data_IF_090649670468
#
_entry.id   IF_090649670468
#
_cell.length_a   1.000
_cell.length_b   1.000
_cell.length_c   1.000
_cell.angle_alpha   90.00
_cell.angle_beta   90.00
_cell.angle_gamma   90.00
#
_symmetry.space_group_name_H-M   'P 1'
#
loop_
_entity.id
_entity.type
_entity.pdbx_description
1 polymer ?
#
# COMPACT_ATOMS: atom_id res chain seq x y z
N UNK A 1 20.73 -1.39 -19.44
CA UNK A 1 20.55 -1.92 -18.67
C UNK A 1 19.19 -1.61 -18.22
N UNK A 2 18.28 -2.22 -18.91
CA UNK A 2 16.37 -1.32 -18.84
C UNK A 2 16.23 -2.23 -17.44
N UNK A 3 16.40 -1.13 -16.29
CA UNK A 3 15.37 -1.03 -15.07
C UNK A 3 13.66 -1.91 -15.36
N UNK A 4 13.60 -2.52 -15.50
CA UNK A 4 12.24 -3.24 -14.41
C UNK A 4 12.01 -2.46 -13.30
N UNK A 5 10.61 -1.81 -13.36
CA UNK A 5 10.24 -1.15 -12.35
C UNK A 5 9.47 -2.31 -11.68
N UNK A 6 9.71 -2.30 -10.37
CA UNK A 6 8.90 -3.64 -9.23
C UNK A 6 7.43 -3.40 -9.04
N UNK A 7 6.61 -4.60 -9.44
CA UNK A 7 5.49 -4.76 -9.20
C UNK A 7 4.36 -3.86 -9.48
N UNK A 8 3.92 -3.37 -10.69
CA UNK A 8 2.59 -2.83 -10.88
C UNK A 8 1.25 -4.24 -10.85
N UNK A 9 1.24 -3.61 -9.38
CA UNK A 9 -0.26 -4.38 -8.82
C UNK A 9 -1.34 -4.15 -9.68
N UNK A 10 -1.20 -4.99 -10.99
CA UNK A 10 -2.16 -5.32 -11.74
C UNK A 10 -3.52 -5.31 -11.09
N UNK A 11 -4.32 -4.40 -10.80
CA UNK A 11 -5.98 -4.68 -10.21
C UNK A 11 -6.38 -5.66 -10.92
N UNK A 12 -6.58 -6.90 -10.97
CA UNK A 12 -7.24 -7.38 -12.14
C UNK A 12 -9.13 -6.86 -12.29
N UNK A 13 -9.57 -6.63 -13.19
CA UNK A 13 -10.96 -6.12 -13.79
C UNK A 13 -11.52 -6.44 -12.74
N UNK A 14 -12.63 -5.50 -12.46
CA UNK A 14 -13.65 -5.63 -10.90
C UNK A 14 -14.65 -6.62 -12.00
N UNK A 15 -14.63 -8.10 -11.62
CA UNK A 15 -15.67 -8.45 -12.16
C UNK A 15 -17.38 -8.49 -11.97
N UNK A 16 -18.24 -8.79 -13.04
CA UNK A 16 -19.73 -8.63 -12.65
C UNK A 16 -19.95 -9.31 -10.75
N UNK A 17 -19.49 -10.69 -11.06
CA UNK A 17 -20.03 -11.07 -9.40
C UNK A 17 -19.06 -10.55 -8.58
N UNK A 18 -17.66 -9.46 -8.41
CA UNK A 18 -17.74 -8.69 -7.19
C UNK A 18 -18.31 -7.50 -7.17
N UNK A 19 -18.95 -7.09 -7.91
CA UNK A 19 -20.05 -6.01 -7.69
C UNK A 19 -21.20 -6.22 -7.18
N UNK A 20 -21.89 -7.28 -7.83
CA UNK A 20 -22.96 -7.85 -7.32
C UNK A 20 -22.56 -8.22 -5.48
N UNK A 21 -21.49 -8.79 -5.63
CA UNK A 21 -21.32 -8.74 -4.09
C UNK A 21 -21.55 -7.52 -2.98
N UNK A 22 -20.24 -6.96 -3.20
CA UNK A 22 -21.01 -5.55 -2.92
C UNK A 22 -21.79 -4.72 -3.09
N UNK A 23 -23.23 -4.99 -3.70
CA UNK A 23 -24.48 -4.56 -3.74
C UNK A 23 -25.19 -5.03 -2.31
N UNK A 24 -24.75 -6.39 -2.05
CA UNK A 24 -24.99 -6.98 -0.91
C UNK A 24 -24.48 -6.30 0.30
N UNK A 25 -22.86 -5.72 0.47
CA UNK A 25 -22.21 -5.73 1.86
C UNK A 25 -23.05 -4.39 1.89
N UNK A 26 -22.95 -3.71 3.69
CA UNK A 26 -23.10 -2.79 4.39
C UNK A 26 -22.16 -2.04 3.91
N UNK A 27 -22.57 -0.36 3.69
CA UNK A 27 -21.43 0.74 3.23
C UNK A 27 -20.56 0.53 4.64
N UNK A 28 -18.99 0.35 4.11
CA UNK A 28 -18.10 0.12 5.26
C UNK A 28 -17.23 1.44 5.04
N UNK A 29 -15.93 1.23 5.72
CA UNK A 29 -14.97 2.44 5.67
C UNK A 29 -14.39 2.62 4.07
N UNK A 30 -14.40 1.64 3.41
CA UNK A 30 -13.74 0.54 2.16
C UNK A 30 -14.93 0.95 0.93
N UNK A 31 -15.95 1.00 1.09
CA UNK A 31 -16.52 0.68 -0.25
C UNK A 31 -17.73 2.41 -0.02
N UNK A 32 -17.89 2.82 -1.16
CA UNK A 32 -18.84 4.23 -1.61
C UNK A 32 -19.75 4.17 -2.81
N UNK A 33 -20.92 4.33 -2.59
CA UNK A 33 -21.40 4.27 -3.96
C UNK A 33 -22.52 5.41 -4.09
N UNK A 34 -22.52 6.21 -5.07
CA UNK A 34 -23.29 7.10 -5.88
C UNK A 34 -24.21 6.78 -6.90
N UNK A 35 -24.78 7.20 -7.28
CA UNK A 35 -26.18 7.43 -8.11
C UNK A 35 -25.15 7.70 -9.06
N UNK A 36 -25.03 9.28 -9.26
CA UNK A 36 -24.16 10.33 -10.28
C UNK A 36 -24.87 9.93 -11.45
N UNK A 37 -26.17 9.77 -11.74
CA UNK A 37 -26.81 9.24 -13.10
C UNK A 37 -26.06 10.32 -14.33
N UNK A 38 -26.11 11.22 -14.56
CA UNK A 38 -26.02 12.10 -15.05
C UNK A 38 -24.24 12.88 -14.93
N UNK A 39 -24.21 13.41 -13.98
CA UNK A 39 -22.31 13.85 -13.79
C UNK A 39 -22.26 13.73 -12.31
N UNK A 40 -21.14 13.69 -11.90
CA UNK A 40 -20.16 14.05 -10.44
C UNK A 40 -19.18 14.95 -10.89
N UNK A 41 -19.52 15.52 -9.86
CA UNK A 41 -18.48 16.57 -9.90
C UNK A 41 -16.96 16.14 -9.02
N UNK A 42 -15.79 16.60 -9.87
CA UNK A 42 -14.41 16.11 -10.27
C UNK A 42 -14.08 16.29 -8.88
N UNK A 43 -13.94 17.82 -8.14
CA UNK A 43 -13.37 18.24 -7.39
C UNK A 43 -13.65 17.06 -6.26
N UNK A 44 -15.32 16.76 -6.33
CA UNK A 44 -15.78 15.76 -4.94
C UNK A 44 -15.23 14.46 -5.14
N UNK A 45 -15.11 14.16 -6.33
CA UNK A 45 -13.85 12.83 -6.42
C UNK A 45 -12.74 13.05 -5.86
N UNK A 46 -12.08 14.02 -5.90
CA UNK A 46 -10.89 14.12 -5.49
C UNK A 46 -10.82 14.32 -3.92
N UNK A 47 -11.70 14.81 -3.76
CA UNK A 47 -12.01 14.76 -1.90
C UNK A 47 -12.20 13.23 -1.44
N UNK A 48 -13.38 12.69 -1.94
CA UNK A 48 -13.01 11.28 -1.67
C UNK A 48 -12.38 10.53 -1.81
N UNK A 49 -11.09 10.45 -2.98
CA UNK A 49 -9.93 9.72 -3.00
C UNK A 49 -9.00 10.06 -1.86
N UNK A 50 -8.88 11.24 -1.61
CA UNK A 50 -8.32 11.70 -0.39
C UNK A 50 -8.63 11.12 1.08
N UNK A 51 -9.78 11.22 1.39
CA UNK A 51 -10.60 10.47 2.70
C UNK A 51 -10.67 8.94 2.38
N UNK A 52 -10.73 8.39 1.41
CA UNK A 52 -10.19 6.84 1.40
C UNK A 52 -9.09 6.77 1.17
N UNK A 53 -8.38 7.06 0.76
CA UNK A 53 -6.69 6.69 1.17
C UNK A 53 -6.20 6.91 2.60
N UNK A 54 -6.76 8.12 3.00
CA UNK A 54 -6.63 8.33 4.81
C UNK A 54 -6.51 7.11 5.50
N UNK A 55 -7.73 6.27 4.98
CA UNK A 55 -8.57 5.82 5.36
C UNK A 55 -7.86 4.19 5.27
N UNK A 56 -7.07 3.98 4.91
CA UNK A 56 -6.56 2.69 4.16
C UNK A 56 -7.16 2.17 2.69
N UNK A 57 -7.53 3.36 2.24
CA UNK A 57 -7.75 2.72 0.58
C UNK A 57 -9.38 2.30 1.05
N UNK A 58 -10.14 2.62 -0.95
CA UNK A 58 -11.37 1.72 -0.87
C UNK A 58 -11.53 1.82 -2.25
N UNK A 59 -12.89 1.67 -2.35
CA UNK A 59 -13.42 1.22 -4.19
C UNK A 59 -14.86 2.38 -3.60
N UNK A 60 -14.56 3.24 -4.65
CA UNK A 60 -16.40 4.32 -4.95
C UNK A 60 -16.81 3.70 -6.44
N UNK A 61 -18.05 3.11 -6.40
CA UNK A 61 -18.59 2.73 -7.59
C UNK A 61 -19.88 3.77 -8.07
N UNK A 62 -19.95 4.43 -8.51
CA UNK A 62 -20.83 5.54 -9.72
C UNK A 62 -22.21 4.85 -10.59
N UNK A 63 -23.12 5.03 -10.43
CA UNK A 63 -24.21 4.38 -11.39
C UNK A 63 -25.24 3.58 -10.37
N UNK A 64 -25.10 3.55 -8.80
CA UNK A 64 -25.89 2.61 -8.20
C UNK A 64 -25.92 3.09 -6.76
N UNK A 65 -27.46 2.94 -6.60
CA UNK A 65 -28.27 4.07 -5.36
C UNK A 65 -27.24 3.68 -4.48
N UNK A 66 -27.18 4.89 -3.47
CA UNK A 66 -26.45 5.03 -2.62
C UNK A 66 -27.54 4.57 -1.17
N UNK A 67 -28.95 4.12 -1.13
CA UNK A 67 -29.50 3.34 0.10
C UNK A 67 -29.49 2.40 -0.98
N UNK A 68 -30.39 1.13 0.12
CA UNK A 68 -30.02 -0.54 0.53
C UNK A 68 -32.13 -0.18 0.47
N UNK A 69 -32.39 -1.10 -0.57
CA UNK A 69 -31.77 -2.16 -1.31
C UNK A 69 -30.58 -1.05 -2.25
N UNK A 70 -29.62 -1.57 -2.83
CA UNK A 70 -28.95 -0.82 -3.76
C UNK A 70 -29.01 -1.97 -5.33
N UNK A 71 -29.42 -1.03 -6.30
CA UNK A 71 -30.04 -1.37 -7.08
C UNK A 71 -28.96 -0.09 -8.29
N UNK A 72 -28.37 -1.12 -9.50
CA UNK A 72 -27.59 -0.27 -10.59
C UNK A 72 -28.39 0.42 -11.58
N UNK A 73 -28.45 1.89 -11.07
CA UNK A 73 -28.61 2.81 -12.35
C UNK A 73 -28.46 3.24 -13.52
N UNK A 74 -26.85 3.10 -13.60
CA UNK A 74 -26.49 3.49 -14.64
C UNK A 74 -25.74 4.72 -14.46
N UNK A 75 -24.70 5.29 -15.34
CA UNK A 75 -23.87 6.66 -14.92
C UNK A 75 -23.28 6.99 -16.07
N UNK A 76 -23.65 8.65 -16.10
CA UNK A 76 -22.50 9.05 -17.59
C UNK A 76 -21.76 10.47 -16.98
N UNK A 77 -20.98 9.76 -16.16
CA UNK A 77 -20.36 10.62 -15.05
C UNK A 77 -19.31 9.91 -15.15
N UNK A 78 -17.79 11.04 -16.10
CA UNK A 78 -16.77 10.21 -16.28
C UNK A 78 -16.85 9.22 -17.95
N UNK A 79 -17.26 10.16 -18.31
CA UNK A 79 -17.19 9.07 -19.76
C UNK A 79 -16.38 8.36 -20.28
N UNK A 80 -14.61 8.57 -19.98
CA UNK A 80 -13.52 8.23 -20.50
C UNK A 80 -12.71 8.13 -19.50
N UNK A 81 -12.86 6.73 -18.78
CA UNK A 81 -12.24 6.15 -17.56
C UNK A 81 -10.66 6.74 -17.65
N UNK A 82 -10.08 6.43 -18.65
CA UNK A 82 -8.69 7.18 -18.81
C UNK A 82 -8.28 8.13 -18.44
N UNK A 83 -9.05 8.72 -19.27
CA UNK A 83 -9.02 10.63 -18.79
C UNK A 83 -9.24 11.30 -17.74
N UNK A 84 -10.03 10.44 -16.64
CA UNK A 84 -10.20 10.69 -15.18
C UNK A 84 -9.47 10.37 -14.71
N UNK A 85 -8.81 9.26 -15.02
CA UNK A 85 -7.41 8.61 -14.44
C UNK A 85 -6.11 9.43 -13.99
N UNK A 86 -6.31 10.05 -15.18
CA UNK A 86 -4.69 10.75 -15.96
C UNK A 86 -5.22 12.12 -15.21
N UNK A 87 -6.65 12.77 -14.58
CA UNK A 87 -7.04 14.07 -14.21
C UNK A 87 -6.37 13.63 -12.79
N UNK A 88 -6.63 12.83 -12.02
CA UNK A 88 -6.60 12.14 -10.77
C UNK A 88 -5.24 11.95 -10.66
N UNK A 89 -3.95 11.67 -11.49
CA UNK A 89 -2.87 11.58 -11.41
C UNK A 89 -2.22 13.16 -11.59
N UNK A 90 -2.89 13.96 -12.00
CA UNK A 90 -2.27 15.39 -12.05
C UNK A 90 -2.99 16.22 -11.11
N UNK A 91 -3.71 16.14 -10.21
CA UNK A 91 -4.19 16.92 -9.03
C UNK A 91 -3.43 16.15 -8.04
N UNK A 92 -3.39 15.00 -7.70
CA UNK A 92 -3.22 14.19 -6.50
C UNK A 92 -1.66 13.43 -6.66
N UNK A 93 -1.23 13.51 -7.41
CA UNK A 93 0.02 12.99 -7.62
C UNK A 93 0.33 11.20 -7.58
N UNK A 94 -0.85 10.63 -7.58
CA UNK A 94 -1.20 9.34 -7.29
C UNK A 94 -1.78 8.60 -8.32
N UNK A 95 -1.37 7.14 -9.05
CA UNK A 95 -2.23 6.33 -9.81
C UNK A 95 -3.63 6.19 -8.87
N UNK A 96 -4.75 6.53 -9.65
CA UNK A 96 -5.68 5.59 -8.98
C UNK A 96 -6.60 4.85 -10.23
N UNK A 97 -6.90 4.01 -10.36
CA UNK A 97 -7.60 3.23 -11.17
C UNK A 97 -8.84 3.26 -11.51
N UNK A 98 -9.33 3.67 -12.73
CA UNK A 98 -10.74 3.74 -12.80
C UNK A 98 -11.28 2.84 -14.24
N UNK A 99 -11.98 2.13 -13.77
CA UNK A 99 -12.64 1.80 -14.94
C UNK A 99 -14.16 1.00 -14.96
N UNK A 100 -14.96 0.73 -16.12
CA UNK A 100 -15.98 0.84 -16.26
C UNK A 100 -16.17 -0.52 -16.32
N UNK A 101 -17.97 -0.80 -16.03
CA UNK A 101 -18.57 -1.83 -16.68
C UNK A 101 -19.97 -1.73 -17.24
N UNK A 102 -19.86 -2.02 -18.02
CA UNK A 102 -20.94 -1.91 -19.35
C UNK A 102 -22.51 -3.37 -18.79
N UNK A 103 -22.89 -2.90 -17.98
CA UNK A 103 -24.32 -4.08 -17.83
C UNK A 103 -25.49 -3.52 -18.30
N UNK A 104 -26.17 -4.43 -18.85
CA UNK A 104 -27.81 -4.50 -19.11
C UNK A 104 -28.99 -3.35 -18.20
N UNK A 105 -28.42 -2.95 -16.89
CA UNK A 105 -29.51 -2.35 -16.20
C UNK A 105 -28.66 -0.84 -16.41
N UNK A 106 -27.01 -0.64 -16.62
CA UNK A 106 -26.60 0.77 -16.99
C UNK A 106 -25.59 0.45 -16.73
N UNK A 107 -24.37 1.64 -17.33
CA UNK A 107 -22.66 1.95 -16.76
C UNK A 107 -22.23 2.07 -15.72
N UNK A 108 -21.65 1.09 -15.12
CA UNK A 108 -21.01 1.52 -13.83
C UNK A 108 -19.85 1.94 -13.61
N UNK A 109 -19.22 3.13 -13.19
CA UNK A 109 -17.65 3.58 -12.83
C UNK A 109 -17.17 3.54 -11.59
N UNK A 110 -16.13 2.80 -11.54
CA UNK A 110 -15.54 2.16 -10.28
C UNK A 110 -14.11 3.03 -10.44
N UNK A 111 -13.63 3.08 -9.04
CA UNK A 111 -12.59 4.22 -8.57
C UNK A 111 -11.75 3.80 -7.66
N UNK A 112 -10.61 2.82 -7.89
CA UNK A 112 -9.67 1.81 -7.05
C UNK A 112 -8.43 2.89 -6.50
N UNK A 113 -9.19 3.82 -5.00
CA UNK A 113 -8.03 4.41 -4.30
C UNK A 113 -7.29 3.31 -3.57
N UNK A 114 -6.30 3.25 -4.22
CA UNK A 114 -5.10 2.59 -2.96
C UNK A 114 -4.65 3.18 -1.37
N UNK A 115 -4.08 2.52 -0.67
CA UNK A 115 -4.07 3.03 0.39
C UNK A 115 -3.39 4.35 0.92
N UNK A 116 -2.98 5.07 1.88
CA UNK A 116 -1.88 5.75 1.98
C UNK A 116 -0.37 5.13 2.27
N UNK A 117 0.68 5.65 2.36
CA UNK A 117 1.67 4.63 2.82
C UNK A 117 1.81 5.24 4.28
N UNK A 118 2.37 3.92 5.31
CA UNK A 118 2.28 4.58 6.45
C UNK A 118 3.72 6.15 6.61
N UNK A 119 3.02 6.65 7.89
CA UNK A 119 3.94 8.20 7.58
C UNK A 119 3.50 9.05 7.07
N UNK A 120 2.56 9.22 6.22
CA UNK A 120 2.24 9.84 4.61
C UNK A 120 0.28 10.47 5.19
N UNK A 121 0.10 11.15 4.80
CA UNK A 121 -1.21 11.54 4.53
C UNK A 121 -1.14 12.41 3.19
N UNK A 122 -2.72 11.88 2.45
CA UNK A 122 -2.97 12.62 1.41
C UNK A 122 -3.48 13.58 1.55
N UNK A 123 -3.28 14.83 0.67
CA UNK A 123 -4.20 16.10 1.02
C UNK A 123 -4.46 16.74 -0.87
N UNK A 124 -5.35 17.55 -0.72
CA UNK A 124 -5.66 18.35 -2.01
C UNK A 124 -5.83 19.80 -1.42
N UNK A 125 -5.37 21.00 -2.07
CA UNK A 125 -5.29 21.90 -1.52
C UNK A 125 -4.99 22.52 -0.52
N UNK A 126 -3.75 21.63 0.08
CA UNK A 126 -3.68 22.06 2.05
C UNK A 126 -4.60 21.57 2.50
N UNK A 127 -5.98 20.91 2.23
CA UNK A 127 -6.81 20.36 3.23
C UNK A 127 -6.27 18.53 3.41
N UNK A 128 -6.75 17.55 4.54
CA UNK A 128 -6.47 16.49 4.94
C UNK A 128 -8.16 16.24 4.92
N UNK A 129 -8.65 15.33 4.58
CA UNK A 129 -9.66 14.35 4.41
C UNK A 129 -10.18 13.21 5.05
N UNK A 130 -11.07 13.13 5.74
CA UNK A 130 -11.74 11.61 6.46
C UNK A 130 -13.30 11.40 6.09
N UNK A 131 -14.03 10.21 6.07
CA UNK A 131 -15.22 10.25 5.82
C UNK A 131 -15.71 10.38 7.55
N UNK A 132 -17.02 10.65 7.32
CA UNK A 132 -17.55 10.76 8.56
C UNK A 132 -18.83 10.28 8.33
N UNK A 133 -19.30 9.26 8.43
CA UNK A 133 -20.68 8.38 7.83
C UNK A 133 -20.57 8.68 5.89
N UNK A 134 -21.80 9.17 5.91
CA UNK A 134 -22.19 9.77 4.37
C UNK A 134 -21.11 10.38 3.97
N UNK A 135 -20.67 11.84 4.41
CA UNK A 135 -20.00 12.92 4.61
C UNK A 135 -18.29 13.05 4.34
N UNK A 136 -17.88 14.22 4.40
CA UNK A 136 -16.63 14.69 4.76
C UNK A 136 -15.86 15.55 5.39
N UNK A 137 -15.22 14.98 6.05
CA UNK A 137 -14.53 16.01 7.29
C UNK A 137 -13.27 16.17 7.46
N UNK A 138 -12.75 17.14 8.02
CA UNK A 138 -11.58 17.34 7.91
C UNK A 138 -10.61 16.76 8.97
N UNK A 139 -9.41 16.15 8.38
CA UNK A 139 -8.91 15.38 9.91
C UNK A 139 -8.43 16.06 10.29
N UNK A 140 -8.37 16.24 11.91
CA UNK A 140 -7.44 16.80 13.34
C UNK A 140 -6.22 17.10 13.04
N UNK A 141 -5.37 17.64 13.54
CA UNK A 141 -4.22 18.50 13.93
C UNK A 141 -3.65 17.16 15.20
N UNK A 142 -4.38 16.17 15.42
CA UNK A 142 -4.25 15.06 16.31
C UNK A 142 -4.24 13.92 15.35
N UNK A 143 -4.86 13.64 14.68
CA UNK A 143 -5.26 12.59 13.86
C UNK A 143 -4.30 12.87 12.08
N UNK A 144 -3.56 14.25 12.36
CA UNK A 144 -2.34 13.80 11.14
C UNK A 144 -1.27 13.81 11.93
N UNK A 145 -0.94 14.05 13.23
CA UNK A 145 -0.27 13.72 14.05
C UNK A 145 0.54 11.66 14.21
N UNK A 146 -0.68 11.47 14.60
CA UNK A 146 -0.86 9.69 15.00
C UNK A 146 -0.24 9.60 13.46
N UNK A 147 -0.83 9.50 12.19
CA UNK A 147 -0.72 9.64 10.90
C UNK A 147 1.19 9.39 10.41
N UNK A 148 1.49 10.78 10.91
CA UNK A 148 2.73 11.11 10.34
C UNK A 148 3.77 10.14 11.39
N UNK A 149 3.29 9.80 12.94
CA UNK A 149 4.17 8.85 13.48
C UNK A 149 3.84 7.52 13.03
N UNK A 150 3.49 7.07 12.34
CA UNK A 150 3.54 5.67 11.55
C UNK A 150 5.04 5.39 11.22
N UNK A 151 5.50 4.45 11.77
CA UNK A 151 6.67 3.90 11.22
C UNK A 151 5.96 2.94 10.58
N UNK A 152 6.77 3.17 8.65
CA UNK A 152 6.09 1.62 8.46
C UNK A 152 7.45 0.39 8.46
N UNK A 153 6.43 -0.66 8.31
CA UNK A 153 7.37 -1.73 8.90
C UNK A 153 8.96 -1.53 8.09
N UNK A 154 10.14 -1.77 8.50
CA UNK A 154 11.26 -1.85 8.37
C UNK A 154 11.27 -3.00 7.17
N UNK A 155 11.96 -2.54 6.23
CA UNK A 155 11.75 -2.79 5.08
C UNK A 155 13.11 -3.77 5.15
N UNK A 156 14.13 -3.51 6.11
CA UNK A 156 15.38 -4.35 6.06
C UNK A 156 15.44 -5.33 7.29
N UNK A 157 14.48 -5.39 8.24
CA UNK A 157 14.06 -6.20 8.75
C UNK A 157 13.44 -7.24 8.47
N UNK A 158 12.52 -7.02 6.93
CA UNK A 158 11.97 -8.36 6.40
C UNK A 158 12.66 -9.62 6.06
N UNK A 159 12.38 -10.60 5.56
CA UNK A 159 12.83 -12.05 5.09
C UNK A 159 13.39 -11.41 3.15
N UNK A 160 14.17 -12.06 2.86
CA UNK A 160 14.68 -11.50 1.08
C UNK A 160 14.37 -13.24 0.90
N UNK A 161 13.09 -13.28 0.21
CA UNK A 161 13.00 -14.63 -0.33
C UNK A 161 13.54 -15.04 -1.08
N UNK A 162 14.06 -16.25 -0.72
CA UNK A 162 15.20 -17.16 -1.78
C UNK A 162 16.57 -16.67 -1.50
N UNK A 163 17.35 -15.82 -0.74
CA UNK A 163 18.46 -15.65 0.21
C UNK A 163 19.04 -16.92 1.31
N UNK A 164 20.26 -17.19 1.47
CA UNK A 164 20.69 -18.22 1.78
C UNK A 164 21.72 -17.65 2.81
N UNK A 165 22.50 -18.53 3.92
CA UNK A 165 23.39 -17.95 4.56
C UNK A 165 24.74 -17.79 3.44
N UNK A 166 24.75 -18.90 2.77
CA UNK A 166 25.33 -18.51 1.52
C UNK A 166 25.75 -17.77 0.67
N UNK A 167 24.80 -16.85 0.47
CA UNK A 167 24.73 -15.49 -0.24
C UNK A 167 25.64 -14.31 1.14
N UNK A 168 25.74 -14.78 2.51
CA UNK A 168 26.48 -13.55 3.56
C UNK A 168 28.29 -14.18 3.34
N UNK A 169 29.14 -13.35 3.95
CA UNK A 169 30.11 -13.66 4.33
C UNK A 169 30.48 -13.41 5.47
N UNK A 170 31.11 -14.94 5.75
CA UNK A 170 31.62 -15.32 6.96
C UNK A 170 32.62 -14.72 7.61
N UNK A 171 33.91 -14.13 7.11
CA UNK A 171 34.26 -13.12 7.12
C UNK A 171 33.95 -11.94 7.70
N UNK A 172 32.68 -11.16 7.22
CA UNK A 172 32.42 -10.01 7.34
C UNK A 172 31.48 -10.02 8.78
N UNK A 173 30.81 -11.78 8.76
CA UNK A 173 30.15 -11.69 10.31
C UNK A 173 31.51 -11.96 11.16
N UNK A 174 32.52 -12.92 11.35
CA UNK A 174 33.78 -12.90 12.15
C UNK A 174 34.13 -11.57 12.55
N UNK A 175 34.07 -10.42 11.69
CA UNK A 175 34.55 -9.44 11.94
C UNK A 175 34.21 -8.38 12.67
N UNK A 176 32.25 -8.64 12.87
CA UNK A 176 31.09 -8.30 13.09
C UNK A 176 31.37 -8.45 14.70
N UNK A 177 31.24 -10.09 15.04
CA UNK A 177 31.63 -10.95 16.13
C UNK A 177 32.31 -10.03 16.64
N UNK A 178 33.68 -9.75 16.28
CA UNK A 178 34.88 -9.83 17.58
C UNK A 178 34.33 -7.78 17.69
N UNK A 179 34.13 -7.46 17.14
CA UNK A 179 33.57 -5.80 17.22
C UNK A 179 32.71 -5.91 18.22
N UNK A 180 31.84 -6.74 18.08
CA UNK A 180 30.22 -6.80 19.25
C UNK A 180 30.74 -7.87 20.36
N UNK A 181 31.02 -7.89 20.59
CA UNK A 181 32.38 -8.76 21.76
C UNK A 181 32.94 -8.04 23.17
N UNK A 182 34.05 -6.73 22.15
CA UNK A 182 34.33 -5.91 22.16
C UNK A 182 33.49 -5.08 22.72
N UNK A 183 32.61 -4.55 22.22
CA UNK A 183 31.83 -3.15 22.08
C UNK A 183 30.65 -3.53 23.50
N UNK A 184 30.28 -4.81 23.44
CA UNK A 184 29.60 -5.07 24.77
C UNK A 184 30.11 -5.42 26.21
N UNK A 185 31.30 -6.07 25.80
CA UNK A 185 32.33 -6.22 27.24
C UNK A 185 31.46 -7.69 27.33
N UNK A 186 31.20 -8.66 26.57
CA UNK A 186 30.59 -9.88 26.37
C UNK A 186 32.18 -11.23 25.69
N UNK A 187 33.05 -11.78 26.63
CA UNK A 187 34.00 -12.48 25.77
C UNK A 187 33.21 -13.53 25.14
N UNK A 188 32.34 -14.18 25.27
CA UNK A 188 31.60 -15.40 24.86
C UNK A 188 31.03 -15.38 23.54
N UNK A 189 30.75 -13.93 23.59
CA UNK A 189 30.13 -13.71 22.23
C UNK A 189 31.29 -14.11 20.94
N UNK A 190 32.57 -14.29 21.28
CA UNK A 190 33.85 -14.55 20.18
C UNK A 190 32.94 -15.78 20.02
N UNK A 191 32.63 -16.95 20.80
CA UNK A 191 32.38 -18.10 20.28
C UNK A 191 31.23 -18.45 19.59
N UNK A 192 30.49 -17.48 19.44
CA UNK A 192 28.87 -17.85 19.01
C UNK A 192 29.29 -18.47 17.24
N UNK A 193 28.63 -19.17 16.67
CA UNK A 193 28.53 -19.86 15.22
C UNK A 193 27.91 -18.29 14.25
N UNK A 194 28.18 -18.29 13.39
CA UNK A 194 27.59 -16.91 12.32
C UNK A 194 26.01 -17.77 12.47
N UNK A 195 25.23 -18.50 12.07
CA UNK A 195 23.76 -18.24 12.52
C UNK A 195 23.57 -17.86 13.99
N UNK A 196 24.27 -18.00 15.30
CA UNK A 196 23.68 -17.51 16.22
C UNK A 196 24.28 -16.32 16.53
N UNK A 197 25.22 -15.68 15.85
CA UNK A 197 25.61 -14.12 15.83
C UNK A 197 24.43 -13.49 14.97
N UNK A 198 24.36 -14.12 13.92
CA UNK A 198 23.24 -13.14 12.79
C UNK A 198 21.67 -13.13 13.91
N UNK A 199 21.33 -14.54 14.45
CA UNK A 199 20.26 -14.78 15.42
C UNK A 199 20.42 -13.36 16.88
N UNK A 200 21.23 -13.38 17.17
CA UNK A 200 21.47 -12.68 18.10
C UNK A 200 21.62 -11.55 17.92
N UNK A 201 22.01 -10.91 16.63
CA UNK A 201 21.78 -9.10 15.91
C UNK A 201 20.12 -8.90 15.85
N UNK A 202 19.32 -9.92 15.23
CA UNK A 202 18.31 -9.96 14.81
C UNK A 202 18.06 -10.13 13.30
N UNK A 203 19.42 -10.34 12.92
CA UNK A 203 19.58 -10.04 11.18
C UNK A 203 18.66 -11.80 11.09
N UNK A 204 18.46 -12.51 11.36
CA UNK A 204 17.46 -13.26 10.88
C UNK A 204 16.04 -13.46 11.26
N UNK A 205 14.93 -14.00 10.61
CA UNK A 205 13.85 -13.69 10.35
C UNK A 205 13.27 -15.02 10.83
N UNK A 206 11.70 -15.36 10.83
CA UNK A 206 11.36 -16.74 11.29
C UNK A 206 11.99 -17.38 11.28
N UNK A 207 12.36 -18.53 11.54
CA UNK A 207 12.88 -19.58 10.51
C UNK A 207 14.14 -19.56 10.12
N UNK A 208 14.80 -18.59 10.69
CA UNK A 208 16.08 -18.48 10.22
C UNK A 208 15.98 -18.13 8.46
N UNK A 209 15.10 -17.29 8.00
CA UNK A 209 15.20 -16.67 7.21
C UNK A 209 16.66 -15.46 7.14
N UNK A 210 17.29 -15.14 6.21
CA UNK A 210 17.69 -14.13 5.85
C UNK A 210 17.15 -12.74 5.68
N UNK A 211 17.35 -11.59 6.52
CA UNK A 211 16.49 -10.88 5.84
C UNK A 211 17.07 -9.40 5.15
N UNK A 212 16.78 -8.52 4.67
CA UNK A 212 17.48 -7.69 3.61
C UNK A 212 19.03 -6.93 4.36
N UNK A 213 18.33 -6.77 5.88
CA UNK A 213 19.91 -6.11 6.86
C UNK A 213 20.48 -6.73 6.87
N UNK A 214 20.55 -8.41 6.54
CA UNK A 214 21.60 -9.56 7.14
C UNK A 214 22.17 -9.08 5.98
N UNK A 215 21.35 -9.21 4.47
CA UNK A 215 22.23 -8.99 3.14
C UNK A 215 23.18 -7.71 3.03
N UNK A 216 22.70 -6.51 3.34
CA UNK A 216 22.94 -5.08 3.02
C UNK A 216 24.49 -5.13 4.12
N UNK A 217 24.43 -5.62 5.30
CA UNK A 217 25.51 -5.64 5.68
C UNK A 217 26.37 -6.39 6.24
N UNK A 218 26.12 -7.64 4.93
CA UNK A 218 27.15 -8.80 4.83
C UNK A 218 27.01 -9.87 3.91
N UNK A 219 26.06 -9.05 2.93
CA UNK A 219 25.78 -9.62 1.58
C UNK A 219 27.90 -9.92 0.69
N UNK A 220 27.61 -10.62 0.19
CA UNK A 220 28.77 -11.26 -0.76
C UNK A 220 28.24 -10.07 -1.74
N UNK A 221 29.10 -10.45 -2.89
CA UNK A 221 28.88 -9.04 -4.03
C UNK A 221 28.12 -10.09 -5.07
N UNK A 222 28.17 -11.36 -5.15
CA UNK A 222 26.74 -12.40 -5.68
C UNK A 222 25.55 -12.28 -5.65
N UNK A 223 25.82 -12.40 -4.09
CA UNK A 223 24.51 -11.89 -2.99
C UNK A 223 23.78 -11.16 -3.41
N UNK A 224 25.02 -9.59 -3.04
CA UNK A 224 23.58 -8.49 -3.43
C UNK A 224 23.62 -8.16 -4.67
N UNK A 225 23.84 -8.61 -5.77
CA UNK A 225 24.04 -8.76 -7.06
C UNK A 225 23.04 -9.26 -7.58
N UNK A 226 22.79 -10.73 -6.76
CA UNK A 226 21.21 -11.46 -6.91
C UNK A 226 20.03 -10.76 -6.39
N UNK A 227 19.76 -10.27 -5.42
CA UNK A 227 19.09 -10.51 -4.24
C UNK A 227 18.72 -8.63 -4.01
N UNK A 228 19.29 -7.67 -4.17
CA UNK A 228 19.52 -6.01 -4.27
C UNK A 228 19.20 -5.15 -5.37
#
# INVERSE_FOLDING_TARGET
GSFKPAHACHTMPTSVAQLQHWLLEPEGQRLEFKEAKQRYDFEKLLKYCVALANEGGGTMVLGVTDKRPRRIVGTQAFEDPGRTEAGLHQRLGHRIPVEELLLPEGRVVIVHVPPRLPGTAWEIDGRYFKRAGDDLAALSGQELREMFAETGPDFSAQPCPGATLADLESESIALFRERWAKKSGDPRRRELSDLQTLRDAELLVEGDQVSYAALILFGTRAGLTRWL
#
